data_IF_199805604175
#
_entry.id   IF_199805604175
#
_cell.length_a   1.000
_cell.length_b   1.000
_cell.length_c   1.000
_cell.angle_alpha   90.00
_cell.angle_beta   90.00
_cell.angle_gamma   90.00
#
_symmetry.space_group_name_H-M   'P 1'
#
loop_
_entity.id
_entity.type
_entity.pdbx_description
1 polymer ?
#
# COMPACT_ATOMS: atom_id res chain seq x y z
N UNK A 1 -2.88 -31.77 32.50
CA UNK A 1 -1.38 -30.93 32.37
C UNK A 1 -1.03 -31.00 31.22
N UNK A 2 -1.46 -31.93 29.79
CA UNK A 2 -1.40 -31.60 28.93
C UNK A 2 -1.97 -30.36 27.48
N UNK A 3 -2.87 -30.17 28.54
CA UNK A 3 -3.70 -29.24 27.81
C UNK A 3 -3.20 -27.79 27.91
N UNK A 4 -2.57 -27.58 29.07
CA UNK A 4 -2.26 -26.22 29.43
C UNK A 4 -0.95 -26.01 28.45
N UNK A 5 -0.06 -26.90 28.29
CA UNK A 5 1.40 -26.72 27.51
C UNK A 5 0.91 -26.59 25.51
N UNK A 6 0.06 -27.13 25.41
CA UNK A 6 -0.36 -26.74 24.45
C UNK A 6 -0.91 -25.45 23.90
N UNK A 7 -2.32 -24.85 24.93
CA UNK A 7 -2.39 -23.53 25.01
C UNK A 7 -1.39 -22.27 24.81
N UNK A 8 -0.47 -22.53 25.55
CA UNK A 8 0.40 -22.01 25.80
C UNK A 8 1.73 -21.77 23.88
N UNK A 9 1.28 -23.47 23.70
CA UNK A 9 2.22 -23.39 22.45
C UNK A 9 1.39 -22.39 20.92
N UNK A 10 0.17 -22.81 21.03
CA UNK A 10 -0.87 -21.59 19.98
C UNK A 10 -0.38 -20.34 20.40
N UNK A 11 -0.91 -19.93 21.70
CA UNK A 11 -0.72 -18.37 21.87
C UNK A 11 0.59 -18.13 21.53
N UNK A 12 1.70 -18.49 21.22
CA UNK A 12 3.23 -18.04 20.92
C UNK A 12 2.93 -18.11 19.92
N UNK A 13 2.49 -18.86 19.07
CA UNK A 13 2.73 -19.35 17.51
C UNK A 13 2.39 -18.12 16.94
N UNK A 14 0.95 -17.91 17.53
CA UNK A 14 -0.09 -16.60 17.20
C UNK A 14 0.17 -15.08 17.05
N UNK A 15 1.21 -14.87 18.35
CA UNK A 15 1.65 -13.76 18.95
C UNK A 15 2.98 -13.58 17.62
N UNK A 16 3.97 -14.74 17.34
CA UNK A 16 4.58 -14.72 15.96
C UNK A 16 4.25 -14.48 14.76
N UNK A 17 3.39 -14.55 14.44
CA UNK A 17 2.55 -14.45 13.23
C UNK A 17 2.67 -12.92 13.11
N UNK A 18 1.51 -12.14 14.07
CA UNK A 18 1.20 -10.47 13.95
C UNK A 18 2.77 -9.84 14.15
N UNK A 19 3.54 -10.39 14.50
CA UNK A 19 4.77 -9.32 14.52
C UNK A 19 5.57 -9.50 13.03
N UNK A 20 5.55 -11.15 12.45
CA UNK A 20 5.91 -10.57 11.18
C UNK A 20 5.39 -10.00 9.98
N UNK A 21 3.83 -10.29 10.33
CA UNK A 21 3.07 -9.23 9.17
C UNK A 21 3.49 -7.43 9.30
N UNK A 22 3.99 -7.30 10.60
CA UNK A 22 4.29 -5.63 11.21
C UNK A 22 5.61 -5.23 10.80
N UNK A 23 6.27 -5.86 9.94
CA UNK A 23 7.50 -5.71 9.68
C UNK A 23 7.67 -4.86 8.46
N UNK A 24 6.75 -5.66 7.66
CA UNK A 24 7.18 -4.74 5.91
C UNK A 24 5.54 -4.72 5.51
N UNK A 25 5.87 -3.49 4.83
CA UNK A 25 4.59 -2.63 4.45
C UNK A 25 4.12 -3.65 3.15
N UNK A 26 4.27 -4.80 2.80
CA UNK A 26 3.62 -5.41 1.97
C UNK A 26 1.93 -5.08 1.49
N UNK A 27 1.13 -4.98 2.61
CA UNK A 27 -0.09 -4.60 1.88
C UNK A 27 -0.09 -3.14 1.54
N UNK A 28 0.40 -2.26 2.03
CA UNK A 28 0.15 -0.63 1.72
C UNK A 28 0.98 -0.60 0.32
N UNK A 29 1.77 -1.19 -0.15
CA UNK A 29 2.47 -1.22 -1.55
C UNK A 29 1.79 -1.96 -2.16
N UNK A 30 0.93 -3.12 -2.20
CA UNK A 30 0.04 -3.99 -2.88
C UNK A 30 -1.34 -2.71 -3.22
N UNK A 31 -1.92 -1.91 -2.26
CA UNK A 31 -2.97 -1.42 -2.32
C UNK A 31 -2.48 0.10 -3.24
N UNK A 32 -0.83 0.71 -2.91
CA UNK A 32 -0.90 1.33 -4.28
C UNK A 32 -0.62 1.42 -5.71
N UNK A 33 -0.32 -0.40 -5.76
CA UNK A 33 -0.20 -0.63 -7.06
C UNK A 33 -1.48 -0.87 -7.61
N UNK A 34 -2.66 -1.47 -6.48
CA UNK A 34 -3.93 -1.57 -7.47
C UNK A 34 -4.98 0.28 -7.72
N UNK A 35 -4.40 0.87 -6.48
CA UNK A 35 -4.90 2.21 -6.56
C UNK A 35 -4.27 2.90 -7.94
N UNK A 36 -2.95 2.63 -8.65
CA UNK A 36 -2.42 3.03 -9.78
C UNK A 36 -3.50 2.50 -11.07
N UNK A 37 -3.32 1.39 -10.72
CA UNK A 37 -3.53 0.68 -12.12
C UNK A 37 -5.20 1.19 -11.72
N UNK A 38 -6.17 1.61 -11.10
CA UNK A 38 -7.35 1.73 -10.99
C UNK A 38 -7.57 2.61 -11.70
N UNK A 39 -6.26 3.88 -11.31
CA UNK A 39 -6.16 5.46 -11.89
C UNK A 39 -6.60 5.52 -13.70
N UNK A 40 -5.54 4.38 -13.84
CA UNK A 40 -5.05 4.38 -15.43
C UNK A 40 -5.96 3.96 -16.01
N UNK A 41 -7.37 2.82 -15.66
CA UNK A 41 -8.13 2.14 -16.04
C UNK A 41 -9.30 3.16 -16.23
N UNK A 42 -9.14 4.26 -15.44
CA UNK A 42 -10.17 5.50 -15.62
C UNK A 42 -9.82 6.67 -16.57
N UNK A 43 -8.60 6.32 -16.95
CA UNK A 43 -7.88 7.16 -18.11
C UNK A 43 -6.96 8.59 -17.02
N UNK A 44 -6.79 8.26 -16.22
CA UNK A 44 -5.92 9.37 -15.28
C UNK A 44 -4.61 10.29 -16.10
N UNK A 45 -3.71 8.68 -17.07
CA UNK A 45 -2.98 9.60 -17.99
C UNK A 45 -3.03 10.70 -18.47
N UNK A 46 -4.59 10.70 -19.02
CA UNK A 46 -4.86 11.69 -20.39
C UNK A 46 -5.93 12.99 -19.15
N UNK A 47 -6.44 12.43 -18.07
CA UNK A 47 -7.40 13.66 -16.99
C UNK A 47 -6.88 14.12 -16.10
N UNK A 48 -5.95 13.24 -15.71
CA UNK A 48 -5.09 13.38 -14.24
C UNK A 48 -3.93 13.20 -14.02
N UNK A 49 -2.98 13.96 -14.72
CA UNK A 49 -1.69 13.18 -15.41
C UNK A 49 -0.92 13.59 -14.33
N UNK A 50 -1.30 15.04 -13.50
CA UNK A 50 -0.31 15.26 -12.02
C UNK A 50 -0.50 14.47 -11.39
N UNK A 51 -1.53 13.79 -10.66
CA UNK A 51 -1.70 13.32 -9.47
C UNK A 51 -1.39 11.81 -9.17
N UNK A 52 -1.67 11.35 -11.06
CA UNK A 52 -0.93 9.97 -11.33
C UNK A 52 0.46 10.14 -11.31
N UNK A 53 1.06 10.84 -11.83
CA UNK A 53 2.28 10.76 -11.27
C UNK A 53 3.07 11.40 -10.55
N UNK A 54 2.49 11.81 -9.55
CA UNK A 54 2.90 12.06 -7.75
C UNK A 54 2.56 10.54 -7.46
N UNK A 55 1.43 9.97 -7.65
CA UNK A 55 0.86 8.59 -7.16
C UNK A 55 2.34 7.54 -7.34
N UNK A 56 2.60 7.69 -8.97
CA UNK A 56 3.58 6.95 -9.34
C UNK A 56 5.10 7.04 -8.71
N UNK A 57 5.16 8.54 -8.37
CA UNK A 57 6.62 8.86 -7.79
C UNK A 57 7.01 8.36 -6.30
N UNK A 58 5.78 8.53 -5.46
CA UNK A 58 5.56 7.94 -4.13
C UNK A 58 5.78 6.80 -3.70
N UNK A 59 5.27 6.15 -4.90
CA UNK A 59 5.59 4.56 -5.10
C UNK A 59 7.06 4.09 -5.00
N UNK A 60 7.53 4.51 -6.07
CA UNK A 60 9.01 4.22 -6.07
C UNK A 60 9.73 4.78 -4.92
N UNK A 61 9.53 5.96 -4.08
CA UNK A 61 10.41 6.14 -3.42
C UNK A 61 9.55 4.90 -2.13
N UNK A 62 8.72 4.59 -2.07
CA UNK A 62 8.48 3.87 -1.05
C UNK A 62 9.17 2.39 -1.43
N UNK A 63 9.06 2.08 -2.53
CA UNK A 63 10.60 0.42 -2.99
C UNK A 63 11.66 1.03 -2.56
N UNK A 64 12.25 2.02 -2.85
CA UNK A 64 13.78 2.42 -2.67
C UNK A 64 13.34 2.48 -0.84
N UNK A 65 12.83 3.11 -0.23
CA UNK A 65 12.89 3.05 0.98
C UNK A 65 13.19 1.24 2.03
N UNK A 66 11.90 0.29 0.76
CA UNK A 66 11.64 -0.65 1.68
C UNK A 66 13.19 -1.23 1.34
N UNK A 67 13.60 -1.04 -0.10
CA UNK A 67 15.36 -1.48 -0.61
C UNK A 67 16.41 -1.31 0.58
N UNK A 68 16.16 -0.70 1.56
CA UNK A 68 17.31 -0.08 2.22
C UNK A 68 16.89 -0.25 3.97
N UNK A 69 15.62 -1.36 3.94
CA UNK A 69 15.14 -1.48 5.42
C UNK A 69 14.77 -0.14 5.55
N UNK A 70 13.83 0.77 5.69
CA UNK A 70 13.19 1.80 6.04
C UNK A 70 11.87 1.60 6.15
N UNK A 71 11.08 1.00 6.67
CA UNK A 71 9.89 0.46 6.47
C UNK A 71 9.05 1.38 7.00
N UNK A 72 9.20 2.01 8.13
CA UNK A 72 8.09 3.34 8.29
C UNK A 72 8.07 4.21 7.11
N UNK A 73 9.04 4.49 6.60
CA UNK A 73 9.17 5.72 5.47
C UNK A 73 8.40 5.02 4.62
N UNK A 74 8.58 3.38 3.98
CA UNK A 74 8.29 2.89 3.05
C UNK A 74 6.65 3.16 3.01
N UNK A 75 5.95 2.33 3.97
CA UNK A 75 4.75 2.50 4.70
C UNK A 75 3.53 4.12 4.05
N UNK A 76 4.60 4.74 4.75
CA UNK A 76 4.26 6.06 5.01
C UNK A 76 4.00 6.64 3.21
N UNK A 77 5.01 6.45 2.70
CA UNK A 77 5.48 6.92 1.08
C UNK A 77 4.11 5.85 0.24
N UNK A 78 4.39 4.40 0.51
CA UNK A 78 2.90 3.78 -0.03
C UNK A 78 1.48 4.70 -0.23
N UNK A 79 1.75 4.20 1.16
CA UNK A 79 -0.37 4.80 1.79
C UNK A 79 -0.39 6.23 1.28
N UNK A 80 0.57 7.16 0.98
CA UNK A 80 0.56 8.46 0.38
C UNK A 80 0.29 8.13 -1.48
N UNK A 81 1.07 7.35 -1.92
CA UNK A 81 1.09 6.95 -2.99
C UNK A 81 -0.44 6.22 -3.37
N UNK A 82 -1.16 5.23 -2.94
CA UNK A 82 -2.39 5.25 -2.71
C UNK A 82 -3.52 6.17 -2.83
N UNK A 83 -3.26 7.39 -1.64
CA UNK A 83 -4.13 8.24 -1.85
C UNK A 83 -4.10 9.73 -2.82
N UNK A 84 -3.36 9.88 -3.57
CA UNK A 84 -2.75 10.22 -4.94
C UNK A 84 -3.23 9.67 -5.73
N UNK A 85 -3.62 8.35 -6.05
CA UNK A 85 -3.98 7.15 -7.31
C UNK A 85 -5.38 7.72 -7.33
N UNK A 86 -5.95 7.47 -5.62
CA UNK A 86 -7.37 7.63 -5.47
C UNK A 86 -8.06 9.18 -6.23
N UNK A 87 -7.10 10.05 -5.79
CA UNK A 87 -7.55 11.37 -6.45
C UNK A 87 -7.29 11.48 -8.01
N UNK A 88 -6.43 11.33 -8.56
CA UNK A 88 -5.82 10.78 -10.12
C UNK A 88 -7.05 10.48 -10.41
N UNK A 89 -7.66 8.71 -9.68
CA UNK A 89 -9.04 8.05 -10.50
C UNK A 89 -10.37 8.86 -10.44
N UNK A 90 -10.34 9.74 -9.21
CA UNK A 90 -11.70 10.77 -9.06
C UNK A 90 -11.50 11.72 -9.87
N UNK A 91 -10.70 12.36 -10.22
CA UNK A 91 -10.83 13.53 -11.01
C UNK A 91 -10.93 13.28 -12.49
N UNK A 92 -10.25 11.95 -12.84
CA UNK A 92 -10.34 11.20 -13.56
C UNK A 92 -11.99 11.23 -14.58
N UNK A 93 -12.77 10.33 -13.38
CA UNK A 93 -13.83 10.13 -13.31
C UNK A 93 -15.21 11.36 -13.48
N UNK A 94 -14.39 12.34 -12.91
CA UNK A 94 -14.67 13.27 -12.79
C UNK A 94 -15.30 14.31 -14.51
N UNK A 95 -14.36 14.22 -15.13
CA UNK A 95 -14.09 14.58 -16.17
C UNK A 95 -14.47 13.58 -17.58
N UNK A 96 -14.97 12.46 -16.97
CA UNK A 96 -15.33 11.67 -18.15
C UNK A 96 -17.51 11.80 -18.03
N UNK A 97 -17.75 12.22 -17.07
CA UNK A 97 -19.17 13.20 -16.95
C UNK A 97 -19.70 13.83 -18.16
N UNK A 98 -20.83 13.91 -18.26
CA UNK A 98 -21.08 14.97 -19.42
C UNK A 98 -21.76 16.02 -18.59
#
# INVERSE_FOLDING_TARGET
MTEFRVTHALVMLFASLMTACAAAPVQEMSNARQAISAARSMGADQRAPDALQKAEGLLKRAEEDLSVGEYTKARNNAAAARDQAMKARNDAQSQSSP
#
